data_IF_335759830068
#
_entry.id   IF_335759830068
#
_cell.length_a   1.000
_cell.length_b   1.000
_cell.length_c   1.000
_cell.angle_alpha   90.00
_cell.angle_beta   90.00
_cell.angle_gamma   90.00
#
_symmetry.space_group_name_H-M   'P 1'
#
loop_
_entity.id
_entity.type
_entity.pdbx_description
1 polymer ?
#
# COMPACT_ATOMS: atom_id res chain seq x y z
N UNK A 1 3.90 27.39 -10.21
CA UNK A 1 4.57 26.31 -9.64
C UNK A 1 4.46 26.14 -8.38
N UNK A 2 4.57 24.76 -8.01
CA UNK A 2 4.36 24.22 -6.56
C UNK A 2 5.29 25.33 -6.07
N UNK A 3 5.02 24.56 -4.60
CA UNK A 3 6.24 24.77 -3.59
C UNK A 3 7.62 23.78 -3.95
N UNK A 4 7.43 22.76 -4.07
CA UNK A 4 7.69 21.33 -4.05
C UNK A 4 8.36 20.86 -5.65
N UNK A 5 9.25 19.99 -6.08
CA UNK A 5 9.94 19.76 -7.30
C UNK A 5 9.48 18.22 -7.56
N UNK A 6 8.42 18.27 -8.37
CA UNK A 6 7.81 16.62 -8.80
C UNK A 6 8.21 17.01 -10.21
N UNK A 7 8.78 17.51 -11.12
CA UNK A 7 9.55 17.43 -12.30
C UNK A 7 10.78 16.85 -12.49
N UNK A 8 11.76 17.12 -11.82
CA UNK A 8 12.89 16.24 -11.66
C UNK A 8 12.94 14.93 -11.60
N UNK A 9 13.54 14.03 -12.29
CA UNK A 9 13.48 12.99 -11.78
C UNK A 9 14.97 12.73 -10.88
N UNK A 10 15.27 11.96 -10.31
CA UNK A 10 16.33 12.12 -9.67
C UNK A 10 17.31 10.78 -10.27
N UNK A 11 18.77 10.89 -10.12
CA UNK A 11 19.46 9.86 -10.91
C UNK A 11 18.93 8.95 -9.65
N UNK A 12 18.74 7.38 -9.84
CA UNK A 12 18.57 5.86 -9.62
C UNK A 12 19.43 5.04 -9.84
N UNK A 13 20.17 5.13 -10.80
CA UNK A 13 21.49 4.51 -11.50
C UNK A 13 22.50 4.26 -10.52
N UNK A 14 23.10 2.81 -10.53
CA UNK A 14 24.03 2.95 -9.42
C UNK A 14 24.15 3.22 -8.00
N UNK A 15 22.74 3.38 -7.09
CA UNK A 15 22.23 3.31 -6.31
C UNK A 15 21.54 1.59 -5.44
N UNK A 16 22.11 0.95 -6.24
CA UNK A 16 21.41 -0.63 -5.64
C UNK A 16 19.68 -0.74 -5.60
N UNK A 17 18.98 0.22 -6.18
CA UNK A 17 17.35 0.47 -5.88
C UNK A 17 16.67 -0.78 -7.44
N UNK A 18 16.20 -1.21 -5.94
CA UNK A 18 15.56 -2.86 -6.77
C UNK A 18 14.44 -2.30 -8.16
N UNK A 19 13.50 -1.11 -7.97
CA UNK A 19 12.93 -0.55 -9.23
C UNK A 19 13.55 0.01 -10.71
N UNK A 20 14.90 -0.57 -10.16
CA UNK A 20 16.35 0.55 -11.41
C UNK A 20 16.66 -0.43 -12.13
N UNK A 21 16.78 -1.93 -10.97
CA UNK A 21 18.35 -2.88 -10.88
C UNK A 21 17.96 -3.23 -12.83
N UNK A 22 16.75 -3.28 -13.91
CA UNK A 22 16.99 -3.72 -14.96
C UNK A 22 17.27 -2.50 -15.87
N UNK A 23 16.92 -1.46 -15.11
CA UNK A 23 17.90 -0.55 -15.88
C UNK A 23 19.32 -0.04 -16.41
N UNK A 24 20.00 -1.06 -15.05
CA UNK A 24 21.09 -0.87 -14.91
C UNK A 24 22.06 -1.70 -15.66
N UNK A 25 21.56 -2.31 -16.54
CA UNK A 25 21.88 -3.46 -17.45
C UNK A 25 21.49 -3.43 -18.68
N UNK A 26 20.02 -2.66 -19.18
CA UNK A 26 19.38 -2.57 -19.89
C UNK A 26 18.65 -0.81 -20.03
N UNK A 27 19.35 0.07 -20.34
CA UNK A 27 19.00 1.88 -20.72
C UNK A 27 17.94 1.81 -21.17
N UNK A 28 17.38 1.12 -21.97
CA UNK A 28 16.17 1.07 -22.55
C UNK A 28 15.07 0.80 -22.21
N UNK A 29 15.03 0.15 -20.79
CA UNK A 29 13.91 -0.20 -20.05
C UNK A 29 13.41 0.85 -19.27
N UNK A 30 12.34 1.30 -19.29
CA UNK A 30 11.44 2.38 -18.14
C UNK A 30 11.06 1.42 -17.14
N UNK A 31 10.76 1.59 -15.53
CA UNK A 31 10.77 1.18 -14.34
C UNK A 31 9.34 1.93 -14.17
N UNK A 32 7.77 1.05 -14.34
CA UNK A 32 6.63 1.63 -13.91
C UNK A 32 6.17 0.64 -12.80
N UNK A 33 6.67 0.10 -11.84
CA UNK A 33 6.23 -1.19 -11.27
C UNK A 33 6.43 -0.97 -10.25
N UNK A 34 7.48 -1.19 -9.29
CA UNK A 34 7.57 -1.25 -7.22
C UNK A 34 6.50 -0.09 -6.71
N UNK A 35 5.68 0.43 -5.88
CA UNK A 35 5.22 1.43 -5.25
C UNK A 35 6.27 1.19 -4.66
N UNK A 36 7.17 2.40 -5.55
CA UNK A 36 8.18 3.26 -4.48
C UNK A 36 7.74 4.24 -5.55
N UNK A 37 8.56 5.82 -5.39
CA UNK A 37 8.17 7.04 -6.27
C UNK A 37 9.25 7.80 -7.14
N UNK A 38 9.53 8.24 -8.02
CA UNK A 38 10.66 8.87 -8.29
C UNK A 38 10.39 10.13 -8.51
N UNK A 39 10.29 10.47 -7.05
CA UNK A 39 10.08 12.00 -7.19
C UNK A 39 11.39 12.18 -5.46
N UNK A 40 11.80 13.27 -5.72
CA UNK A 40 12.64 13.95 -4.39
C UNK A 40 11.95 13.68 -3.07
N UNK A 41 12.35 13.39 -2.32
CA UNK A 41 12.00 13.39 -0.91
C UNK A 41 11.30 14.86 -0.16
N UNK A 42 10.57 14.95 0.95
CA UNK A 42 10.70 16.18 1.48
C UNK A 42 11.79 16.56 2.14
N UNK A 43 12.16 17.91 1.95
CA UNK A 43 13.36 18.67 2.28
C UNK A 43 13.89 18.59 3.50
N UNK A 44 12.52 18.66 4.43
CA UNK A 44 12.64 18.19 5.91
C UNK A 44 12.87 16.82 6.26
N UNK A 45 12.57 16.05 5.46
CA UNK A 45 12.77 14.58 5.75
C UNK A 45 14.45 14.30 5.31
N UNK A 46 15.20 14.91 4.07
CA UNK A 46 16.08 14.77 4.00
C UNK A 46 16.88 15.34 4.78
N UNK A 47 16.56 16.54 5.40
CA UNK A 47 17.32 17.25 6.76
C UNK A 47 17.46 16.40 7.88
N UNK A 48 16.67 16.05 8.06
CA UNK A 48 16.35 14.72 9.77
C UNK A 48 17.39 13.89 9.23
N UNK A 49 17.72 13.26 8.35
CA UNK A 49 18.30 11.85 7.64
C UNK A 49 19.55 12.58 7.58
N UNK A 50 20.41 13.81 7.64
CA UNK A 50 21.43 14.06 7.05
C UNK A 50 21.92 14.60 8.79
N UNK A 51 20.79 15.12 9.48
CA UNK A 51 21.61 15.54 10.78
C UNK A 51 21.44 14.16 11.28
N UNK A 52 21.24 12.81 11.72
CA UNK A 52 21.11 11.74 12.06
C UNK A 52 22.78 11.26 11.43
N UNK A 53 22.78 11.51 10.17
CA UNK A 53 24.59 10.60 9.85
C UNK A 53 25.24 11.44 10.07
N UNK A 54 25.61 12.93 10.83
CA UNK A 54 26.41 13.55 10.78
C UNK A 54 26.76 13.56 12.26
N UNK A 55 26.00 12.22 13.23
CA UNK A 55 26.28 11.78 14.36
C UNK A 55 27.34 11.22 14.92
N UNK A 56 28.57 11.02 15.38
CA UNK A 56 29.40 10.43 15.67
C UNK A 56 29.09 8.99 16.52
N UNK A 57 27.94 8.59 16.41
CA UNK A 57 27.84 7.25 16.94
C UNK A 57 26.25 7.06 16.90
N UNK A 58 26.13 5.63 16.19
CA UNK A 58 25.28 4.94 15.60
C UNK A 58 24.50 4.06 16.28
N UNK A 59 23.99 4.39 17.73
CA UNK A 59 23.60 3.35 18.89
C UNK A 59 21.73 3.02 18.68
N UNK A 60 21.53 2.31 19.68
CA UNK A 60 20.64 1.58 19.84
C UNK A 60 19.15 3.31 20.20
N UNK A 61 18.43 2.99 19.76
CA UNK A 61 17.39 4.10 19.92
C UNK A 61 15.62 3.76 20.09
N UNK A 62 15.14 4.78 20.65
CA UNK A 62 13.45 4.52 20.89
C UNK A 62 12.79 5.36 20.89
N UNK A 63 11.45 5.37 20.06
CA UNK A 63 10.74 6.76 19.84
C UNK A 63 10.47 7.59 21.26
N UNK A 64 10.68 8.85 20.45
CA UNK A 64 10.71 9.77 21.20
C UNK A 64 9.22 10.13 21.40
N UNK A 65 8.67 10.98 22.92
CA UNK A 65 7.31 11.75 22.93
C UNK A 65 7.18 12.79 21.67
N UNK A 66 8.10 12.92 20.87
CA UNK A 66 7.84 14.25 19.64
C UNK A 66 7.54 12.93 18.88
N UNK A 67 7.99 11.85 18.29
CA UNK A 67 7.82 11.10 17.07
C UNK A 67 5.97 10.71 17.37
N UNK A 68 5.54 10.23 19.00
CA UNK A 68 4.42 9.70 19.48
C UNK A 68 3.15 10.74 19.39
N UNK A 69 3.74 12.01 19.57
CA UNK A 69 2.51 13.41 19.63
C UNK A 69 2.65 13.38 18.00
N UNK A 70 3.39 13.73 17.28
CA UNK A 70 3.67 13.96 15.66
C UNK A 70 2.68 13.29 15.19
N UNK A 71 2.78 11.35 15.35
CA UNK A 71 1.92 10.63 15.18
C UNK A 71 0.87 10.64 15.04
N UNK A 72 0.39 10.85 16.69
CA UNK A 72 -1.10 10.91 17.44
C UNK A 72 -2.00 12.13 16.54
N UNK A 73 -1.12 12.99 15.83
CA UNK A 73 -1.85 14.69 15.35
C UNK A 73 -2.15 14.30 14.14
N UNK A 74 -0.91 13.79 13.51
CA UNK A 74 -0.98 13.17 12.05
C UNK A 74 -2.52 12.67 11.99
N UNK A 75 -2.84 11.27 12.88
CA UNK A 75 -3.87 10.48 12.37
C UNK A 75 -5.00 11.43 12.89
N UNK A 76 -5.08 12.07 13.87
CA UNK A 76 -6.29 12.81 14.27
C UNK A 76 -6.21 13.96 13.33
N UNK A 77 -5.60 14.83 12.59
CA UNK A 77 -5.65 15.84 11.65
C UNK A 77 -6.16 15.21 10.23
N UNK A 78 -5.66 14.08 9.83
CA UNK A 78 -5.65 13.92 8.42
C UNK A 78 -6.72 12.31 8.86
N UNK A 79 -7.17 11.94 9.45
CA UNK A 79 -8.30 10.77 9.53
C UNK A 79 -9.20 10.76 10.58
N UNK A 80 -9.57 11.32 11.21
CA UNK A 80 -10.02 11.50 12.68
C UNK A 80 -10.19 11.01 13.76
N UNK A 81 -8.82 10.03 13.89
CA UNK A 81 -8.28 8.91 14.30
C UNK A 81 -7.86 9.16 15.79
N UNK A 82 -8.01 9.31 16.82
CA UNK A 82 -8.02 9.61 18.33
C UNK A 82 -7.91 8.44 18.85
N UNK A 83 -6.30 8.33 19.55
CA UNK A 83 -5.88 7.34 20.81
C UNK A 83 -4.95 7.36 21.04
N UNK A 84 -4.98 6.85 22.66
CA UNK A 84 -4.07 6.40 23.70
C UNK A 84 -2.72 6.70 22.87
N UNK A 85 -1.32 6.75 23.48
CA UNK A 85 -0.09 6.58 23.26
C UNK A 85 0.29 5.40 23.34
N UNK A 86 -0.18 4.59 24.81
CA UNK A 86 -0.23 3.05 24.62
C UNK A 86 -0.62 2.11 23.65
N UNK A 87 -1.58 2.57 22.88
CA UNK A 87 -2.26 1.51 21.26
C UNK A 87 -0.79 1.66 20.32
N UNK A 88 -0.18 2.53 20.58
CA UNK A 88 0.78 2.80 18.90
C UNK A 88 1.74 1.90 19.41
N UNK A 89 1.98 0.79 18.51
CA UNK A 89 3.13 0.02 18.42
C UNK A 89 4.12 0.55 17.11
N UNK A 90 5.11 0.42 17.71
CA UNK A 90 6.12 0.58 16.19
C UNK A 90 6.90 -0.31 15.98
N UNK A 91 6.94 -0.86 14.64
CA UNK A 91 7.64 -1.75 13.94
C UNK A 91 7.98 -1.30 12.46
N UNK A 92 8.97 -2.21 11.62
CA UNK A 92 10.17 -2.06 10.94
C UNK A 92 9.27 -1.83 9.49
N UNK A 93 8.05 -2.57 9.34
CA UNK A 93 7.19 -2.52 8.18
C UNK A 93 6.16 -3.02 8.34
N UNK A 94 4.79 -2.90 7.11
CA UNK A 94 3.29 -3.06 7.62
C UNK A 94 3.67 -4.68 6.94
N UNK A 95 4.42 -5.57 6.04
CA UNK A 95 4.44 -6.67 6.07
C UNK A 95 4.70 -7.43 7.67
N UNK A 96 5.67 -7.29 7.93
CA UNK A 96 6.08 -7.94 9.34
C UNK A 96 5.32 -7.43 10.08
N UNK A 97 4.64 -6.55 10.30
CA UNK A 97 3.39 -6.44 10.82
C UNK A 97 2.71 -7.44 11.04
N UNK A 98 2.00 -7.30 9.81
CA UNK A 98 0.75 -8.25 9.20
C UNK A 98 1.21 -9.79 9.74
N UNK A 99 2.52 -10.63 9.38
CA UNK A 99 3.19 -11.73 9.86
C UNK A 99 2.90 -11.64 11.39
N UNK A 100 3.59 -10.91 12.09
CA UNK A 100 3.39 -10.82 13.62
C UNK A 100 1.76 -10.96 13.54
N UNK A 101 0.80 -10.53 13.30
CA UNK A 101 -0.68 -10.02 13.69
C UNK A 101 -0.77 -11.77 13.49
N UNK A 102 -0.69 -12.30 12.38
CA UNK A 102 -0.80 -13.76 11.91
C UNK A 102 -0.56 -14.52 12.83
N UNK A 103 0.76 -14.66 13.46
CA UNK A 103 0.78 -15.41 14.69
C UNK A 103 0.51 -15.48 16.04
N UNK A 104 0.36 -14.15 16.25
CA UNK A 104 -0.23 -13.61 17.52
C UNK A 104 -1.62 -13.77 17.97
N UNK A 105 -2.72 -13.95 16.68
CA UNK A 105 -4.40 -14.01 16.77
C UNK A 105 -4.69 -15.62 15.96
N UNK A 106 -3.78 -16.20 15.42
CA UNK A 106 -4.56 -17.46 14.99
C UNK A 106 -3.14 -18.40 15.24
N UNK A 107 -3.46 -19.63 14.98
CA UNK A 107 -2.14 -20.55 15.57
C UNK A 107 -2.42 -21.70 13.98
N UNK A 108 -1.52 -22.45 13.54
CA UNK A 108 -1.33 -23.01 12.71
C UNK A 108 -2.43 -24.19 12.64
N UNK A 109 -2.43 -23.75 11.06
CA UNK A 109 -3.51 -24.74 10.26
C UNK A 109 -4.35 -23.78 10.24
N UNK A 110 -5.38 -22.56 10.95
CA UNK A 110 -6.37 -21.71 11.06
C UNK A 110 -6.19 -20.99 10.00
N UNK A 111 -7.74 -20.46 9.29
CA UNK A 111 -8.32 -20.05 7.65
C UNK A 111 -7.70 -18.67 8.39
N UNK A 112 -6.74 -17.98 7.06
CA UNK A 112 -6.74 -16.70 7.15
C UNK A 112 -7.59 -16.11 5.85
N UNK A 113 -8.43 -15.21 5.72
CA UNK A 113 -8.43 -14.77 4.61
C UNK A 113 -8.14 -13.00 4.19
N UNK A 114 -8.21 -12.98 3.01
CA UNK A 114 -7.63 -12.09 1.85
C UNK A 114 -8.80 -11.73 0.76
N UNK A 115 -8.81 -10.35 0.30
CA UNK A 115 -9.68 -9.93 -0.79
C UNK A 115 -8.66 -10.50 -1.88
N UNK A 116 -9.05 -11.19 -3.16
CA UNK A 116 -8.48 -11.01 -4.50
C UNK A 116 -8.94 -10.34 -5.85
N UNK A 117 -8.27 -9.38 -6.49
CA UNK A 117 -6.50 -9.52 -6.38
C UNK A 117 -6.20 -8.42 -5.38
N UNK A 118 -5.23 -8.75 -4.67
CA UNK A 118 -4.64 -7.87 -3.78
C UNK A 118 -3.13 -8.03 -3.70
N UNK A 119 -2.25 -6.89 -2.83
CA UNK A 119 -1.06 -6.67 -2.30
C UNK A 119 -0.06 -8.33 -2.59
N UNK A 120 0.59 -8.92 -3.22
CA UNK A 120 0.83 -10.50 -3.36
C UNK A 120 1.83 -10.95 -1.61
N UNK A 121 2.08 -9.84 -0.77
CA UNK A 121 2.80 -10.42 0.50
C UNK A 121 1.87 -10.76 1.36
N UNK A 122 0.52 -10.68 1.05
CA UNK A 122 -0.52 -10.53 2.12
C UNK A 122 -0.99 -12.28 1.98
N UNK A 123 -0.86 -12.89 0.66
CA UNK A 123 -0.97 -14.48 0.76
C UNK A 123 0.61 -15.43 0.74
N UNK A 124 1.44 -14.69 0.69
CA UNK A 124 2.61 -15.00 1.13
C UNK A 124 3.08 -14.94 2.59
N UNK A 125 2.55 -13.89 3.31
CA UNK A 125 2.83 -13.82 4.86
C UNK A 125 1.50 -14.94 5.58
N UNK A 126 0.52 -15.40 5.07
CA UNK A 126 -0.35 -16.47 5.25
C UNK A 126 -0.04 -17.95 5.14
N UNK A 127 0.88 -18.07 4.19
CA UNK A 127 1.24 -19.21 3.47
C UNK A 127 2.63 -19.50 4.27
N UNK A 128 3.95 -18.57 4.80
CA UNK A 128 4.99 -18.89 5.06
C UNK A 128 4.84 -18.71 6.73
N UNK A 129 3.92 -18.60 7.06
CA UNK A 129 3.40 -18.69 9.02
C UNK A 129 2.34 -20.03 9.03
N UNK A 130 1.95 -21.48 7.64
CA UNK A 130 1.49 -22.45 7.77
C UNK A 130 -0.17 -22.14 8.56
N UNK A 131 -0.56 -20.54 7.86
CA UNK A 131 -1.98 -20.68 7.82
C UNK A 131 -2.43 -21.28 6.50
N UNK A 132 -3.87 -21.62 6.37
CA UNK A 132 -4.35 -21.86 5.51
C UNK A 132 -5.21 -20.61 4.81
N UNK A 133 -4.92 -20.20 3.40
CA UNK A 133 -5.26 -19.06 2.82
C UNK A 133 -7.07 -19.21 2.20
N UNK A 134 -7.33 -18.54 2.78
CA UNK A 134 -8.54 -18.56 1.94
C UNK A 134 -9.04 -17.15 0.89
N UNK A 135 -9.11 -17.29 -0.40
CA UNK A 135 -9.20 -16.18 -0.53
C UNK A 135 -11.03 -16.06 -1.13
N UNK A 136 -10.82 -14.64 -1.33
CA UNK A 136 -12.50 -14.31 -1.53
C UNK A 136 -12.17 -13.05 -2.50
N UNK A 137 -12.77 -13.95 -3.79
CA UNK A 137 -12.72 -12.76 -5.27
C UNK A 137 -13.33 -11.60 -4.96
N UNK A 138 -12.83 -10.34 -5.47
CA UNK A 138 -13.47 -8.95 -5.98
C UNK A 138 -14.26 -9.12 -7.02
N UNK A 139 -15.16 -8.52 -6.94
CA UNK A 139 -16.53 -7.96 -8.18
C UNK A 139 -15.68 -6.98 -8.62
N UNK A 140 -15.85 -7.03 -9.61
CA UNK A 140 -15.43 -5.84 -10.65
C UNK A 140 -16.85 -5.17 -11.09
N UNK A 141 -17.33 -4.18 -10.51
CA UNK A 141 -18.52 -3.15 -10.99
C UNK A 141 -18.34 -2.06 -11.33
N UNK A 142 -19.05 -1.24 -12.70
CA UNK A 142 -18.85 0.00 -12.92
C UNK A 142 -17.04 0.45 -12.54
N UNK A 143 -16.01 0.00 -13.53
CA UNK A 143 -15.03 0.08 -13.23
C UNK A 143 -14.21 0.21 -11.93
N UNK A 144 -14.78 -0.37 -10.64
CA UNK A 144 -14.36 -0.75 -8.87
C UNK A 144 -14.58 -2.16 -8.78
N UNK A 145 -13.62 -2.00 -7.78
CA UNK A 145 -13.55 -3.45 -7.29
C UNK A 145 -14.87 -3.39 -6.09
N UNK A 146 -15.78 -4.05 -5.90
CA UNK A 146 -16.48 -4.76 -4.89
C UNK A 146 -16.70 -5.73 -4.16
N UNK A 147 -16.85 -5.60 -3.08
CA UNK A 147 -17.21 -6.85 -1.95
C UNK A 147 -18.49 -7.24 -2.17
N UNK A 148 -18.80 -9.04 -2.42
CA UNK A 148 -19.47 -9.59 -3.14
C UNK A 148 -19.84 -10.45 -0.94
N UNK A 149 -20.85 -9.60 -0.43
CA UNK A 149 -21.14 -9.99 0.90
C UNK A 149 -21.69 -11.02 1.61
N UNK A 150 -22.56 -11.47 0.58
CA UNK A 150 -22.89 -12.98 0.84
C UNK A 150 -21.99 -13.70 0.42
N UNK A 151 -21.40 -14.00 -0.41
CA UNK A 151 -20.21 -15.10 -0.64
C UNK A 151 -18.83 -15.01 0.48
N UNK A 152 -18.64 -13.41 1.10
CA UNK A 152 -17.60 -13.00 2.10
C UNK A 152 -18.27 -13.80 3.40
N UNK A 153 -20.02 -13.67 3.99
CA UNK A 153 -20.18 -14.71 4.28
C UNK A 153 -20.05 -15.85 5.05
N UNK A 154 -20.11 -16.26 4.42
CA UNK A 154 -20.30 -17.59 3.14
C UNK A 154 -19.10 -17.91 3.75
N UNK A 155 -17.62 -17.18 3.34
CA UNK A 155 -16.41 -17.82 3.23
C UNK A 155 -15.71 -17.93 4.72
N UNK A 156 -16.13 -16.94 5.66
CA UNK A 156 -16.23 -16.95 6.99
C UNK A 156 -16.46 -17.88 7.69
N UNK A 157 -18.03 -18.09 7.46
CA UNK A 157 -18.51 -19.56 8.13
C UNK A 157 -18.07 -20.87 7.71
N UNK A 158 -17.65 -20.96 6.18
CA UNK A 158 -17.80 -22.77 6.16
C UNK A 158 -16.50 -22.94 6.24
N UNK A 159 -15.58 -21.60 6.03
CA UNK A 159 -14.07 -21.97 6.01
C UNK A 159 -13.19 -21.55 7.53
N UNK A 160 -14.18 -21.46 8.26
CA UNK A 160 -13.72 -21.17 9.89
C UNK A 160 -12.80 -20.70 10.14
N UNK A 161 -12.95 -19.40 9.28
CA UNK A 161 -11.93 -18.33 9.12
C UNK A 161 -11.78 -17.24 10.80
N UNK A 162 -9.82 -17.31 11.38
CA UNK A 162 -9.78 -16.18 12.28
C UNK A 162 -9.54 -15.26 12.43
N UNK A 163 -8.65 -14.85 10.81
CA UNK A 163 -8.55 -13.81 10.58
C UNK A 163 -8.77 -13.10 9.34
N UNK A 164 -9.03 -11.93 9.44
CA UNK A 164 -9.29 -11.14 8.08
C UNK A 164 -8.07 -10.42 7.89
N UNK A 165 -7.51 -10.34 6.98
CA UNK A 165 -6.78 -8.99 6.39
C UNK A 165 -7.21 -8.25 4.87
N UNK A 166 -7.71 -7.34 5.59
CA UNK A 166 -7.99 -5.46 4.80
C UNK A 166 -7.46 -4.84 4.59
N UNK A 167 -7.20 -4.52 2.53
CA UNK A 167 -6.29 -3.56 2.21
C UNK A 167 -7.14 -2.52 2.28
N UNK A 168 -6.87 -1.79 2.87
CA UNK A 168 -7.58 -0.33 2.73
C UNK A 168 -7.17 1.33 2.75
N UNK A 169 -6.77 2.01 1.81
CA UNK A 169 -7.52 1.83 0.75
C UNK A 169 -6.77 0.63 -0.34
N UNK A 170 -7.67 0.04 -0.89
CA UNK A 170 -6.75 -1.25 -2.18
C UNK A 170 -5.98 -0.90 -2.81
N UNK A 171 -4.77 -1.39 -3.09
CA UNK A 171 -4.19 -2.41 -3.85
C UNK A 171 -4.41 -3.15 -4.33
N UNK A 172 -4.37 -3.53 -5.50
CA UNK A 172 -3.73 -2.72 -6.94
C UNK A 172 -5.02 -1.66 -7.57
N UNK A 173 -6.26 -1.90 -7.25
CA UNK A 173 -7.43 -1.40 -8.00
C UNK A 173 -7.70 0.01 -7.15
N UNK A 174 -7.06 0.74 -6.05
CA UNK A 174 -6.90 1.94 -5.65
C UNK A 174 -8.40 1.93 -5.24
N UNK A 175 -9.37 1.18 -4.78
CA UNK A 175 -10.24 1.68 -4.31
C UNK A 175 -10.24 2.35 -2.73
N UNK A 176 -11.08 3.04 -2.23
CA UNK A 176 -11.08 3.82 -1.01
C UNK A 176 -12.41 3.45 -0.78
N UNK A 177 -12.59 2.64 0.40
CA UNK A 177 -13.84 1.96 0.65
C UNK A 177 -14.71 3.14 1.83
N UNK A 178 -15.81 3.22 1.27
CA UNK A 178 -17.42 3.93 2.02
C UNK A 178 -17.01 3.39 3.44
N UNK A 179 -17.60 4.20 4.30
CA UNK A 179 -17.77 3.72 5.69
C UNK A 179 -18.96 2.74 6.15
N UNK A 180 -20.02 2.89 4.93
CA UNK A 180 -20.68 1.55 5.12
C UNK A 180 -20.45 0.37 4.25
N UNK A 181 -19.39 0.44 3.57
CA UNK A 181 -18.85 -1.08 3.40
C UNK A 181 -17.82 -1.34 4.37
N UNK A 182 -17.26 -0.79 5.49
CA UNK A 182 -16.19 -0.78 6.14
C UNK A 182 -16.65 -1.35 7.43
N UNK A 183 -18.26 -0.85 7.64
CA UNK A 183 -18.67 -1.18 8.68
C UNK A 183 -19.59 -2.48 8.57
N UNK A 184 -20.05 -2.76 7.55
CA UNK A 184 -20.65 -4.18 7.19
C UNK A 184 -19.56 -5.18 7.24
N UNK A 185 -18.26 -5.02 6.74
CA UNK A 185 -17.12 -5.82 6.95
C UNK A 185 -17.44 -6.10 8.64
N UNK A 186 -16.89 -4.94 9.70
CA UNK A 186 -16.98 -5.03 10.89
C UNK A 186 -18.28 -5.66 11.80
N UNK A 187 -19.13 -5.75 11.43
CA UNK A 187 -20.18 -6.17 11.84
C UNK A 187 -20.35 -7.83 11.70
N UNK A 188 -19.80 -8.09 9.98
CA UNK A 188 -19.75 -9.80 10.21
C UNK A 188 -18.58 -10.16 10.99
N UNK A 189 -17.18 -9.57 10.86
CA UNK A 189 -15.96 -9.95 11.93
C UNK A 189 -16.69 -10.17 13.08
N UNK A 190 -17.13 -9.22 13.89
CA UNK A 190 -17.94 -9.35 14.99
C UNK A 190 -18.58 -10.24 15.27
N UNK A 191 -19.62 -10.86 14.30
CA UNK A 191 -20.99 -11.66 14.82
C UNK A 191 -20.58 -12.99 14.28
N UNK A 192 -19.39 -13.24 13.98
CA UNK A 192 -18.13 -14.73 13.33
C UNK A 192 -16.94 -14.91 14.70
N UNK A 193 -16.78 -13.87 15.17
CA UNK A 193 -15.32 -13.27 15.94
C UNK A 193 -14.12 -13.91 15.16
N UNK A 194 -14.08 -13.04 14.19
CA UNK A 194 -13.04 -13.19 13.42
C UNK A 194 -12.17 -11.76 13.46
N UNK A 195 -10.92 -12.37 14.09
CA UNK A 195 -10.13 -10.95 14.30
C UNK A 195 -9.80 -10.17 12.62
N UNK A 196 -9.77 -8.93 12.96
CA UNK A 196 -9.28 -7.86 11.58
C UNK A 196 -7.49 -6.93 11.64
N UNK A 197 -7.21 -7.26 10.41
CA UNK A 197 -6.38 -6.68 10.04
C UNK A 197 -6.25 -5.84 9.03
N UNK A 198 -6.35 -4.23 9.05
CA UNK A 198 -6.68 -3.35 8.25
C UNK A 198 -5.54 -2.85 7.60
N UNK A 199 -5.10 -3.26 7.05
CA UNK A 199 -3.77 -2.49 6.20
C UNK A 199 -3.80 -1.23 5.38
N UNK A 200 -3.33 -0.16 6.24
CA UNK A 200 -3.93 1.14 5.89
C UNK A 200 -3.10 2.29 5.25
N UNK A 201 -1.63 1.29 5.06
CA UNK A 201 -0.37 2.26 4.27
C UNK A 201 -0.73 2.96 3.12
N UNK A 202 -1.83 2.96 2.25
CA UNK A 202 -2.33 4.14 1.20
C UNK A 202 -3.21 5.03 2.28
N UNK A 203 -3.29 5.25 3.58
CA UNK A 203 -4.32 5.79 3.60
C UNK A 203 -4.55 7.33 3.78
N UNK A 204 -2.95 8.18 3.39
CA UNK A 204 -3.01 9.62 3.07
C UNK A 204 -3.05 9.22 1.79
N UNK A 205 -3.37 9.10 0.72
CA UNK A 205 -3.55 8.96 -0.91
C UNK A 205 -5.02 8.75 -1.09
N UNK A 206 -6.18 8.91 -0.24
CA UNK A 206 -6.87 9.17 -1.01
C UNK A 206 -7.21 10.26 -2.59
N UNK A 207 -7.65 10.02 -3.41
CA UNK A 207 -7.58 10.91 -4.42
C UNK A 207 -9.28 11.71 -5.26
N UNK A 208 -9.12 12.51 -6.08
CA UNK A 208 -10.01 13.09 -6.36
C UNK A 208 -11.61 13.43 -5.49
N UNK A 209 -11.17 13.59 -4.13
CA UNK A 209 -12.48 14.11 -3.43
C UNK A 209 -12.71 12.90 -2.40
N UNK A 210 -12.14 11.81 -2.76
CA UNK A 210 -12.35 10.46 -1.90
C UNK A 210 -11.71 10.52 -0.28
N UNK A 211 -12.63 10.41 0.54
CA UNK A 211 -12.10 10.38 1.85
C UNK A 211 -11.81 8.68 2.53
N UNK A 212 -10.59 8.62 3.28
CA UNK A 212 -10.60 7.70 3.98
C UNK A 212 -10.68 7.80 5.39
N UNK A 213 -11.44 6.37 5.45
CA UNK A 213 -11.58 5.99 6.67
C UNK A 213 -11.27 5.04 7.60
N UNK A 214 -10.76 5.63 8.70
CA UNK A 214 -9.48 4.31 9.49
C UNK A 214 -10.71 3.06 10.08
N UNK A 215 -10.22 1.74 9.63
CA UNK A 215 -10.96 1.16 10.15
C UNK A 215 -11.81 0.77 11.54
N UNK A 216 -11.33 1.52 12.89
CA UNK A 216 -11.09 1.64 13.74
C UNK A 216 -12.27 2.65 14.56
N UNK A 217 -11.70 3.44 13.61
CA UNK A 217 -13.06 4.56 13.82
C UNK A 217 -14.54 4.44 13.07
N UNK A 218 -14.89 3.13 12.28
CA UNK A 218 -15.90 3.06 11.82
C UNK A 218 -17.03 2.99 13.20
N UNK A 219 -16.88 2.53 14.17
CA UNK A 219 -17.52 1.49 15.55
C UNK A 219 -16.73 1.38 16.32
N UNK A 220 -17.07 1.56 17.65
CA UNK A 220 -15.81 2.04 18.58
C UNK A 220 -16.07 0.74 19.18
N UNK A 221 -16.69 -0.50 18.62
CA UNK A 221 -16.61 -1.68 19.44
C UNK A 221 -15.55 -3.01 18.36
N UNK A 222 -15.16 -2.22 17.17
CA UNK A 222 -14.23 -2.80 16.52
C UNK A 222 -12.76 -2.85 16.76
N UNK A 223 -12.55 -2.05 17.44
CA UNK A 223 -11.14 -2.10 18.19
C UNK A 223 -11.10 -3.27 19.55
N UNK A 224 -12.43 -3.50 19.40
CA UNK A 224 -12.04 -5.23 20.32
C UNK A 224 -11.53 -6.47 19.54
N UNK A 225 -11.74 -6.20 18.34
CA UNK A 225 -10.95 -6.99 17.46
C UNK A 225 -10.58 -7.16 16.55
N UNK A 226 -9.86 -5.88 15.81
CA UNK A 226 -9.21 -5.36 14.88
C UNK A 226 -8.36 -4.68 15.36
N UNK A 227 -7.18 -4.57 14.29
CA UNK A 227 -5.90 -3.47 14.87
C UNK A 227 -5.64 -3.07 13.12
N UNK A 228 -5.41 -1.40 13.04
CA UNK A 228 -4.87 -1.13 12.07
C UNK A 228 -3.77 -0.50 11.46
N UNK A 229 -3.07 -1.11 10.80
CA UNK A 229 -1.52 -0.71 9.98
C UNK A 229 -1.43 -0.12 9.16
N UNK A 230 -0.18 1.01 9.82
CA UNK A 230 -0.16 2.11 8.15
C UNK A 230 1.54 2.88 8.65
N UNK A 231 1.85 3.73 7.76
CA UNK A 231 3.69 4.08 7.90
C UNK A 231 3.36 5.24 6.78
N UNK A 232 4.02 5.99 7.41
CA UNK A 232 4.79 7.30 6.55
C UNK A 232 5.43 6.90 4.93
N UNK A 233 5.42 5.98 4.99
CA UNK A 233 6.53 5.28 4.31
C UNK A 233 6.04 5.51 2.59
N UNK A 234 4.82 5.32 2.74
CA UNK A 234 4.09 5.33 1.31
C UNK A 234 4.15 6.55 0.52
N UNK A 235 3.36 7.34 1.77
CA UNK A 235 3.03 8.57 1.73
C UNK A 235 4.30 9.66 1.35
N UNK A 236 5.23 9.58 1.75
CA UNK A 236 6.55 10.32 2.00
C UNK A 236 8.09 9.66 1.14
N UNK A 237 7.49 8.47 0.53
CA UNK A 237 8.69 8.03 -0.38
C UNK A 237 9.47 6.90 0.03
N UNK A 238 9.74 6.86 1.77
CA UNK A 238 10.70 6.85 2.68
C UNK A 238 10.44 5.49 3.10
N UNK A 239 10.46 4.24 2.42
CA UNK A 239 10.43 3.08 2.20
C UNK A 239 11.46 2.47 2.99
N UNK A 240 12.54 2.73 2.13
CA UNK A 240 14.14 2.45 3.28
C UNK A 240 14.32 2.56 4.23
N UNK A 241 13.34 3.31 4.64
CA UNK A 241 13.93 3.92 6.52
C UNK A 241 13.40 3.04 7.45
N UNK A 242 12.31 1.79 6.68
CA UNK A 242 12.15 0.79 7.60
C UNK A 242 11.15 1.53 9.26
N UNK A 243 10.27 2.23 8.85
CA UNK A 243 9.14 2.34 9.90
C UNK A 243 7.82 2.49 9.63
N UNK A 244 7.25 1.83 10.56
CA UNK A 244 5.53 1.48 10.73
C UNK A 244 5.21 1.79 11.94
N UNK A 245 3.93 1.31 12.13
CA UNK A 245 3.46 1.01 13.40
C UNK A 245 1.49 0.81 12.93
N UNK A 246 1.49 -0.38 14.11
CA UNK A 246 0.54 -0.39 14.69
C UNK A 246 -0.61 0.09 15.76
N UNK A 247 -1.65 1.18 15.32
CA UNK A 247 -2.57 0.77 16.39
C UNK A 247 -3.52 0.21 16.84
N UNK A 248 -3.02 -0.37 18.14
CA UNK A 248 -3.83 -1.45 18.81
C UNK A 248 -4.45 -0.73 20.30
N UNK A 249 -5.64 -0.54 20.23
CA UNK A 249 -6.64 0.11 21.00
C UNK A 249 -7.00 -1.15 22.72
N UNK A 250 -7.23 -1.84 22.26
CA UNK A 250 -7.32 -3.22 22.86
C UNK A 250 -6.28 -3.98 23.80
N UNK A 251 -6.20 -3.82 25.36
CA UNK A 251 -5.17 -4.01 25.59
C UNK A 251 -4.58 -5.32 25.18
N UNK A 252 -5.51 -6.36 25.54
CA UNK A 252 -5.51 -7.59 25.57
C UNK A 252 -4.70 -8.17 24.31
N UNK A 253 -5.21 -7.86 22.78
CA UNK A 253 -4.84 -7.68 21.62
C UNK A 253 -3.52 -7.54 21.89
N UNK A 254 -2.75 -6.19 22.22
CA UNK A 254 -1.71 -5.16 21.92
C UNK A 254 -0.39 -6.14 22.87
N UNK A 255 -0.77 -6.78 24.24
CA UNK A 255 0.14 -7.86 25.02
C UNK A 255 0.02 -9.01 23.71
N UNK A 256 -0.24 -9.49 23.60
CA UNK A 256 -0.22 -10.81 22.17
C UNK A 256 0.56 -10.22 21.31
N UNK A 257 0.43 -9.17 20.62
CA UNK A 257 1.02 -8.75 19.80
C UNK A 257 2.40 -8.46 20.04
N UNK A 258 2.43 -7.51 20.88
CA UNK A 258 3.74 -7.14 21.41
C UNK A 258 4.37 -8.33 21.99
N UNK A 259 3.73 -9.51 22.34
CA UNK A 259 4.75 -10.68 23.03
C UNK A 259 5.54 -11.66 21.63
N UNK A 260 4.75 -11.45 20.35
CA UNK A 260 4.54 -12.15 19.40
C UNK A 260 6.24 -10.97 18.90
N UNK A 261 5.84 -9.94 18.34
CA UNK A 261 6.82 -8.69 18.51
C UNK A 261 8.14 -8.91 18.63
N UNK A 262 8.35 -9.34 19.97
CA UNK A 262 9.36 -9.26 20.63
C UNK A 262 10.09 -10.85 20.64
N UNK A 263 9.51 -12.10 21.15
CA UNK A 263 9.89 -12.96 20.36
C UNK A 263 10.49 -13.51 18.51
N UNK A 264 9.72 -12.77 17.67
CA UNK A 264 10.16 -12.21 16.58
C UNK A 264 11.68 -11.02 16.31
N UNK A 265 12.03 -10.92 17.76
CA UNK A 265 12.99 -9.28 17.29
C UNK A 265 12.91 -8.81 16.88
N UNK A 266 11.60 -8.20 16.70
CA UNK A 266 11.06 -6.76 15.71
C UNK A 266 10.39 -5.45 16.43
N UNK A 267 10.89 -5.25 17.77
CA UNK A 267 10.88 -4.09 18.72
C UNK A 267 12.26 -3.66 18.38
N UNK A 268 13.18 -3.47 17.69
CA UNK A 268 13.96 -2.38 17.63
C UNK A 268 13.93 -1.59 16.14
N UNK A 269 13.37 -0.97 16.47
CA UNK A 269 12.86 -0.05 15.09
C UNK A 269 14.65 1.02 14.68
N UNK A 270 14.95 1.69 13.30
CA UNK A 270 16.05 2.46 13.04
C UNK A 270 15.74 3.57 13.48
N UNK A 271 16.74 4.65 14.08
CA UNK A 271 16.62 5.68 14.26
C UNK A 271 16.43 6.72 12.81
N UNK A 272 16.89 6.07 11.77
CA UNK A 272 16.67 7.18 11.01
C UNK A 272 15.16 7.03 10.52
N UNK A 273 14.42 5.87 10.73
CA UNK A 273 12.85 5.59 10.36
C UNK A 273 12.18 6.47 11.52
N UNK A 274 12.52 6.49 12.71
CA UNK A 274 11.84 7.37 13.56
C UNK A 274 11.93 8.93 13.31
N UNK A 275 13.38 9.27 12.97
CA UNK A 275 13.49 10.51 12.52
C UNK A 275 12.78 11.19 11.20
N UNK A 276 13.11 10.34 10.38
CA UNK A 276 12.02 10.44 8.61
C UNK A 276 10.79 10.26 8.63
N UNK A 277 10.25 9.67 9.33
CA UNK A 277 8.23 9.58 10.00
C UNK A 277 8.03 10.60 10.91
N UNK A 278 8.95 11.58 11.99
CA UNK A 278 8.44 12.58 12.80
C UNK A 278 8.69 13.92 11.85
N UNK A 279 9.57 14.23 11.03
CA UNK A 279 9.88 15.10 10.01
C UNK A 279 8.77 15.06 9.08
N UNK A 280 7.97 13.73 8.34
CA UNK A 280 7.31 13.68 7.35
C UNK A 280 6.49 14.38 8.08
N UNK A 281 5.68 13.62 9.39
CA UNK A 281 4.49 13.90 9.67
C UNK A 281 4.37 15.77 10.49
N UNK A 282 5.78 16.23 10.91
CA UNK A 282 5.21 17.48 11.13
C UNK A 282 5.72 18.54 10.30
N UNK A 283 6.16 18.24 9.40
CA UNK A 283 6.25 19.26 8.22
C UNK A 283 5.11 18.81 6.92
N UNK A 284 5.22 17.73 6.35
CA UNK A 284 4.82 16.80 5.23
C UNK A 284 3.33 17.36 4.90
N UNK A 285 2.31 18.08 5.69
CA UNK A 285 1.09 18.17 4.97
C UNK A 285 1.00 19.19 3.47
N UNK A 286 1.63 20.08 3.32
CA UNK A 286 1.39 20.63 2.09
C UNK A 286 2.59 20.07 0.87
N UNK A 287 3.28 19.35 1.44
CA UNK A 287 4.01 18.14 0.66
C UNK A 287 3.32 17.76 -0.45
N UNK A 288 1.83 16.69 0.63
CA UNK A 288 1.08 15.56 0.52
C UNK A 288 -0.16 16.18 -0.58
N UNK A 289 -0.19 17.57 -0.19
CA UNK A 289 -1.48 18.38 -1.28
C UNK A 289 -1.21 18.79 -2.43
N UNK A 290 0.13 18.98 -2.36
CA UNK A 290 0.87 19.17 -4.20
C UNK A 290 0.93 17.88 -4.59
N UNK A 291 1.41 17.07 -4.07
CA UNK A 291 1.19 15.40 -4.68
C UNK A 291 0.47 14.70 -4.74
N UNK A 292 -0.67 14.77 -3.80
CA UNK A 292 -2.31 14.39 -4.48
C UNK A 292 -2.78 15.07 -5.64
N UNK A 293 -2.09 16.44 -5.73
CA UNK A 293 -2.48 17.08 -7.55
C UNK A 293 -1.84 16.34 -8.19
N UNK A 294 -0.56 16.24 -8.14
CA UNK A 294 0.12 15.50 -8.99
C UNK A 294 -0.58 14.35 -9.73
N UNK A 295 -0.85 13.21 -8.73
CA UNK A 295 -1.07 12.20 -8.79
C UNK A 295 -2.61 11.87 -9.96
N UNK A 296 -3.46 13.17 -9.32
CA UNK A 296 -4.71 12.97 -9.92
C UNK A 296 -4.75 13.67 -11.40
N UNK A 297 -3.64 14.28 -11.38
CA UNK A 297 -3.18 15.31 -13.23
C UNK A 297 -2.74 13.67 -14.30
N UNK A 298 -1.74 12.87 -13.02
CA UNK A 298 -0.78 11.90 -14.04
C UNK A 298 -2.53 10.79 -14.78
N UNK A 299 -3.00 10.34 -13.54
CA UNK A 299 -4.25 9.29 -13.18
C UNK A 299 -5.18 9.76 -14.20
N UNK A 300 -5.68 10.98 -14.67
CA UNK A 300 -6.66 11.94 -15.27
C UNK A 300 -5.68 11.51 -17.13
N UNK A 301 -4.33 11.82 -17.22
CA UNK A 301 -3.60 11.80 -18.31
C UNK A 301 -3.67 9.74 -19.08
N UNK A 302 -3.28 8.87 -17.77
CA UNK A 302 -3.07 7.53 -18.59
C UNK A 302 -4.62 7.25 -18.73
N UNK A 303 -5.81 7.54 -17.99
CA UNK A 303 -7.27 7.48 -18.78
C UNK A 303 -7.59 8.20 -19.85
N UNK A 304 -7.47 9.34 -19.84
CA UNK A 304 -7.34 9.60 -21.17
C UNK A 304 -6.58 9.20 -22.45
N UNK A 305 -5.35 9.02 -22.48
CA UNK A 305 -4.46 8.19 -23.45
C UNK A 305 -4.91 7.17 -23.98
N UNK A 306 -5.35 6.23 -22.71
CA UNK A 306 -5.23 4.94 -23.47
C UNK A 306 -6.76 4.54 -23.50
N UNK A 307 -7.55 5.24 -23.04
CA UNK A 307 -9.45 5.30 -23.67
C UNK A 307 -9.17 5.55 -25.14
N UNK A 308 -8.17 7.21 -25.56
CA UNK A 308 -8.70 7.07 -26.69
C UNK A 308 -7.71 6.67 -27.83
N UNK A 309 -6.76 5.63 -27.47
CA UNK A 309 -5.49 5.33 -28.45
C UNK A 309 -5.56 3.81 -28.46
N UNK A 310 -5.70 3.18 -26.95
CA UNK A 310 -6.37 1.65 -27.23
C UNK A 310 -7.11 0.13 -26.85
N UNK A 311 -7.11 -0.13 -26.31
CA UNK A 311 -8.18 -1.35 -25.86
C UNK A 311 -8.27 -1.73 -24.26
N UNK A 312 -7.55 -0.90 -24.06
CA UNK A 312 -6.99 -1.12 -22.57
C UNK A 312 -8.22 -0.64 -21.97
N UNK A 313 -8.13 -1.41 -21.03
CA UNK A 313 -9.30 -0.64 -19.89
C UNK A 313 -8.52 -0.55 -18.45
N UNK A 314 -8.88 0.68 -18.12
CA UNK A 314 -8.20 1.45 -17.60
C UNK A 314 -9.00 1.72 -15.55
N UNK A 315 -8.58 1.16 -14.85
CA UNK A 315 -9.43 1.09 -13.75
C UNK A 315 -9.08 2.18 -12.90
N UNK A 316 -9.92 3.80 -12.92
CA UNK A 316 -9.39 4.63 -12.34
C UNK A 316 -9.51 4.85 -11.25
N UNK A 317 -8.32 4.88 -9.94
CA UNK A 317 -8.15 4.49 -9.24
C UNK A 317 -8.85 5.89 -8.17
N UNK A 318 -9.56 5.30 -7.06
CA UNK A 318 -10.22 6.71 -6.12
C UNK A 318 -8.78 6.52 -4.86
N UNK A 319 -7.62 6.12 -4.94
CA UNK A 319 -6.42 6.35 -4.14
C UNK A 319 -5.76 5.35 -4.61
N UNK A 320 -4.29 5.66 -3.81
CA UNK A 320 -3.08 5.10 -4.24
C UNK A 320 -2.53 6.50 -5.70
N UNK A 321 -1.42 5.51 -5.53
CA UNK A 321 -0.53 6.23 -7.37
C UNK A 321 -0.29 4.77 -8.19
N UNK A 322 -1.29 4.32 -8.24
CA UNK A 322 -1.26 2.87 -8.82
C UNK A 322 -2.80 2.79 -9.58
N UNK A 323 -2.11 2.27 -10.79
CA UNK A 323 -3.95 1.90 -11.75
C UNK A 323 -3.40 0.61 -12.04
N UNK A 324 -5.04 0.29 -11.84
CA UNK A 324 -4.85 -1.48 -12.50
C UNK A 324 -5.34 -1.04 -13.98
N UNK A 325 -4.61 -1.92 -15.25
CA UNK A 325 -4.87 -2.33 -16.13
C UNK A 325 -5.19 -3.52 -16.53
N UNK A 326 -6.42 -3.44 -17.31
CA UNK A 326 -6.89 -5.02 -18.12
C UNK A 326 -6.77 -4.74 -19.52
N UNK A 327 -5.97 -5.90 -19.83
CA UNK A 327 -5.83 -5.83 -21.05
C UNK A 327 -6.42 -6.94 -22.38
N UNK A 328 -7.54 -7.44 -21.59
CA UNK A 328 -8.99 -8.93 -21.78
C UNK A 328 -8.63 -8.39 -23.19
N UNK A 329 -9.37 -7.54 -23.56
CA UNK A 329 -9.65 -6.90 -24.73
C UNK A 329 -8.77 -7.39 -26.12
N UNK A 330 -7.53 -7.92 -26.04
CA UNK A 330 -6.36 -8.34 -26.56
C UNK A 330 -6.17 -9.30 -26.74
N UNK A 331 -6.56 -10.37 -27.83
CA UNK A 331 -6.21 -12.08 -27.73
C UNK A 331 -5.13 -12.21 -27.52
N UNK A 332 -4.51 -12.48 -26.26
CA UNK A 332 -2.88 -12.51 -25.28
C UNK A 332 -3.14 -13.88 -24.48
N UNK A 333 -2.18 -14.11 -24.05
CA UNK A 333 -1.96 -15.30 -23.31
C UNK A 333 -0.80 -13.86 -21.87
N UNK A 334 -1.32 -14.39 -21.08
CA UNK A 334 -0.11 -13.81 -19.85
C UNK A 334 1.34 -13.61 -20.08
N UNK A 335 2.16 -14.36 -20.52
CA UNK A 335 2.87 -14.42 -21.22
C UNK A 335 3.59 -13.67 -22.27
N UNK A 336 2.26 -13.69 -23.34
CA UNK A 336 2.64 -12.74 -24.16
C UNK A 336 2.23 -11.27 -23.98
N UNK A 337 1.48 -10.91 -23.10
CA UNK A 337 1.18 -9.82 -22.02
C UNK A 337 2.46 -9.38 -21.73
N UNK A 338 3.19 -10.14 -20.89
CA UNK A 338 4.61 -9.42 -20.48
C UNK A 338 5.58 -9.76 -21.72
N UNK A 339 5.55 -10.53 -22.86
CA UNK A 339 6.69 -10.26 -23.69
C UNK A 339 6.73 -8.93 -24.29
N UNK A 340 5.71 -8.40 -24.86
CA UNK A 340 4.96 -7.39 -25.38
C UNK A 340 5.38 -5.87 -24.60
N UNK A 341 5.21 -5.61 -23.01
CA UNK A 341 5.60 -5.39 -22.45
C UNK A 341 7.07 -4.71 -21.98
N UNK A 342 7.45 -5.94 -21.84
CA UNK A 342 9.25 -5.82 -21.48
C UNK A 342 9.91 -5.68 -22.74
N UNK A 343 9.55 -6.53 -23.90
CA UNK A 343 10.76 -6.52 -24.78
C UNK A 343 10.50 -5.48 -26.37
N UNK A 344 9.34 -5.28 -26.44
CA UNK A 344 8.66 -4.46 -27.64
C UNK A 344 8.53 -3.00 -26.52
N UNK A 345 7.62 -2.79 -25.75
CA UNK A 345 7.65 -1.69 -25.37
C UNK A 345 8.70 -0.84 -23.96
N UNK A 346 9.28 -2.16 -23.83
CA UNK A 346 10.64 -1.71 -22.91
C UNK A 346 10.47 -0.95 -21.56
N UNK A 347 8.78 -1.70 -20.91
CA UNK A 347 8.00 -0.54 -20.08
C UNK A 347 7.91 -2.07 -19.47
N UNK A 348 8.91 -1.93 -17.86
CA UNK A 348 8.19 -2.80 -16.42
C UNK A 348 7.23 -2.64 -15.79
N UNK A 349 6.04 -3.15 -15.94
CA UNK A 349 4.86 -3.15 -15.13
C UNK A 349 4.69 -4.14 -13.66
N UNK A 350 4.11 -4.08 -12.80
CA UNK A 350 3.84 -5.69 -12.24
C UNK A 350 2.71 -6.19 -12.41
N UNK A 351 3.37 -7.99 -12.83
CA UNK A 351 2.46 -8.90 -13.72
C UNK A 351 1.00 -9.00 -12.79
N UNK A 352 0.05 -8.86 -13.18
CA UNK A 352 -1.70 -8.91 -12.67
C UNK A 352 -1.86 -10.37 -11.57
N UNK A 353 -1.09 -11.50 -12.35
CA UNK A 353 -1.08 -12.62 -12.05
C UNK A 353 -0.72 -12.68 -10.75
N UNK A 354 0.43 -12.18 -10.28
CA UNK A 354 1.24 -11.94 -8.42
C UNK A 354 0.04 -11.47 -7.86
N UNK A 355 -1.39 -10.64 -8.11
CA UNK A 355 -1.85 -10.41 -7.15
C UNK A 355 -3.29 -11.32 -7.00
N UNK A 356 -3.47 -12.34 -7.44
CA UNK A 356 -4.17 -13.44 -7.49
C UNK A 356 -4.81 -13.88 -9.13
N UNK A 357 -5.57 -15.29 -9.05
CA UNK A 357 -6.02 -15.41 -10.40
C UNK A 357 -6.86 -13.99 -11.50
N UNK A 358 -7.52 -13.46 -10.47
CA UNK A 358 -8.39 -12.81 -10.73
C UNK A 358 -7.26 -11.57 -11.70
N UNK A 359 -5.89 -11.71 -11.48
CA UNK A 359 -5.07 -10.73 -12.30
C UNK A 359 -4.47 -11.23 -13.52
N UNK A 360 -5.29 -12.31 -14.34
CA UNK A 360 -5.09 -12.62 -15.41
C UNK A 360 -4.93 -11.56 -16.48
N UNK A 361 -4.03 -11.46 -17.78
CA UNK A 361 -4.32 -10.41 -18.47
C UNK A 361 -4.12 -9.07 -17.79
N UNK A 362 -3.87 -8.62 -17.06
CA UNK A 362 -3.59 -7.66 -16.07
C UNK A 362 -2.37 -7.16 -15.77
N UNK A 363 -2.17 -5.25 -15.56
CA UNK A 363 -0.90 -5.02 -15.35
C UNK A 363 -1.28 -4.02 -14.24
N UNK A 364 0.00 -3.65 -12.94
CA UNK A 364 -0.35 -2.14 -12.36
C UNK A 364 0.72 -1.34 -12.46
N UNK A 365 0.23 -0.16 -13.13
CA UNK A 365 1.11 1.07 -13.65
C UNK A 365 1.63 1.53 -12.28
N UNK A 366 2.63 2.04 -12.05
CA UNK A 366 2.94 3.17 -10.74
C UNK A 366 2.89 4.50 -12.02
N UNK A 367 2.41 5.44 -11.31
CA UNK A 367 1.74 6.84 -11.82
C UNK A 367 3.14 8.08 -11.26
N UNK A 368 3.69 7.32 -10.23
CA UNK A 368 4.45 8.26 -8.95
C UNK A 368 6.14 8.55 -9.89
N UNK A 369 6.18 9.00 -10.62
CA UNK A 369 7.85 9.49 -11.28
C UNK A 369 7.06 11.12 -12.36
N UNK A 370 7.83 12.03 -12.75
CA UNK A 370 7.89 13.10 -13.46
C UNK A 370 6.80 12.52 -14.83
N UNK A 371 6.58 13.70 -14.89
CA UNK A 371 5.19 13.75 -16.06
C UNK A 371 5.88 13.24 -17.26
N UNK A 372 7.00 13.93 -17.61
CA UNK A 372 7.96 13.65 -19.11
C UNK A 372 8.29 12.27 -18.94
N UNK A 373 8.58 11.44 -17.58
CA UNK A 373 9.16 9.77 -17.59
C UNK A 373 7.44 9.09 -17.62
N UNK A 374 6.54 9.39 -17.33
CA UNK A 374 5.22 9.16 -17.19
C UNK A 374 4.55 9.02 -18.90
N UNK A 375 4.99 10.06 -19.37
CA UNK A 375 4.50 10.50 -21.12
C UNK A 375 5.07 9.21 -21.81
N UNK A 376 6.32 9.32 -21.66
CA UNK A 376 7.18 8.47 -22.59
C UNK A 376 7.20 6.86 -22.02
N UNK A 377 6.61 6.09 -20.88
CA UNK A 377 6.02 5.09 -20.86
C UNK A 377 4.78 4.71 -21.36
N UNK A 378 4.04 5.45 -21.04
CA UNK A 378 2.63 5.45 -21.75
C UNK A 378 2.62 5.29 -22.93
N UNK A 379 3.31 6.25 -23.66
CA UNK A 379 3.77 6.29 -25.15
C UNK A 379 4.23 5.03 -25.76
N UNK A 380 5.01 4.29 -24.93
CA UNK A 380 5.80 3.17 -25.72
C UNK A 380 4.77 1.74 -25.78
N UNK A 381 3.64 2.23 -24.19
CA UNK A 381 2.78 0.94 -24.23
C UNK A 381 1.62 0.96 -25.27
N UNK A 382 1.33 2.58 -25.61
CA UNK A 382 0.63 2.79 -26.55
C UNK A 382 0.76 2.25 -28.33
N UNK A 383 2.28 3.06 -28.21
CA UNK A 383 2.50 2.45 -29.53
C UNK A 383 3.30 0.88 -29.89
N UNK A 384 3.37 0.12 -29.31
CA UNK A 384 3.32 -1.59 -29.18
C UNK A 384 1.34 -1.77 -29.20
N UNK A 385 0.57 -1.35 -28.28
CA UNK A 385 -0.56 -2.32 -28.57
C UNK A 385 -1.77 -1.68 -29.40
N UNK A 386 -1.55 -0.27 -30.13
CA UNK A 386 -2.20 0.29 -31.10
C UNK A 386 -2.24 -0.81 -32.28
N UNK A 387 -1.01 -1.50 -32.80
CA UNK A 387 -0.92 -2.56 -33.90
C UNK A 387 -1.64 -3.70 -33.74
N UNK A 388 -2.22 -3.77 -32.60
CA UNK A 388 -2.63 -5.22 -32.06
C UNK A 388 -4.57 -5.12 -32.35
#
# INVERSE_FOLDING_TARGET
MGKYDFTSLPNRLGHHTYKWKEAETDSEVLPAWIADMDFVVLPEIRQAVQTYADQLVYGYTYASEELIKEVQKWEATQHDYHFDKEALVFIEGVVPAISTAIQAFTKEGDAVLINTPVYPPFARSVKLNNRRLITNSLVEKDGLFEIDFDRLEKDLVEEDVKLYILCNPHNPGGRVWEKEVLEKIGQLCQKHGVFLVSDEIHQDLALFGHKHHSFNTINPDFKEFAIVLTSATKTFNIAGTKNSYAVIENPKLRVAYQKRQLANNQHEISGLGYLATEAAYRYGKDWLEELKQVFEDHINYVVDLFGKETKIKVMKPQGTYLIWLDFSAYDLTDEKLQELLRNEAKVILNRGLDFGEEGSLHARLNVAMPKSLLQEVCQRIVTTFAKL
#
